data_IF_756185238457
#
_entry.id   IF_756185238457
#
_cell.length_a   1.000
_cell.length_b   1.000
_cell.length_c   1.000
_cell.angle_alpha   90.00
_cell.angle_beta   90.00
_cell.angle_gamma   90.00
#
_symmetry.space_group_name_H-M   'P 1'
#
loop_
_entity.id
_entity.type
_entity.pdbx_description
1 polymer ?
#
# COMPACT_ATOMS: atom_id res chain seq x y z
N UNK A 1 -18.79 -36.38 2.17
CA UNK A 1 -18.16 -35.24 2.91
C UNK A 1 -18.76 -34.12 3.91
N UNK A 2 -18.81 -34.10 4.61
CA UNK A 2 -19.26 -33.12 5.12
C UNK A 2 -18.72 -31.90 5.37
N UNK A 3 -19.31 -30.84 5.06
CA UNK A 3 -18.61 -29.60 4.98
C UNK A 3 -19.06 -28.40 5.69
N UNK A 4 -18.29 -27.73 6.51
CA UNK A 4 -18.96 -26.78 7.39
C UNK A 4 -18.15 -25.09 6.88
N UNK A 5 -19.49 -24.45 7.27
CA UNK A 5 -19.10 -22.64 6.91
C UNK A 5 -18.61 -22.33 8.12
N UNK A 6 -17.45 -21.18 7.89
CA UNK A 6 -16.94 -20.71 9.44
C UNK A 6 -17.12 -19.10 9.07
N UNK A 7 -17.24 -18.35 10.25
CA UNK A 7 -17.60 -17.15 10.23
C UNK A 7 -16.73 -15.99 10.12
N UNK A 8 -15.69 -16.30 10.04
CA UNK A 8 -14.60 -15.64 9.70
C UNK A 8 -13.07 -16.47 9.87
N UNK A 9 -12.34 -15.85 8.41
CA UNK A 9 -11.03 -16.14 8.39
C UNK A 9 -10.19 -16.95 9.02
N UNK A 10 -10.04 -16.62 10.69
CA UNK A 10 -8.99 -17.29 12.15
C UNK A 10 -9.64 -18.44 12.27
N UNK A 11 -11.38 -18.56 12.63
CA UNK A 11 -11.99 -19.35 13.00
C UNK A 11 -12.02 -20.78 11.68
N UNK A 12 -12.28 -20.11 10.58
CA UNK A 12 -11.57 -21.43 9.81
C UNK A 12 -9.64 -22.10 9.95
N UNK A 13 -8.79 -20.99 10.27
CA UNK A 13 -7.67 -21.77 10.53
C UNK A 13 -7.28 -22.50 11.07
N UNK A 14 -8.51 -22.10 12.75
CA UNK A 14 -8.27 -22.94 13.72
C UNK A 14 -9.18 -24.21 13.97
N UNK A 15 -10.22 -24.28 12.68
CA UNK A 15 -10.40 -25.99 12.63
C UNK A 15 -9.57 -27.06 12.05
N UNK A 16 -8.43 -26.31 11.07
CA UNK A 16 -7.81 -26.82 10.70
C UNK A 16 -6.52 -27.23 11.61
N UNK A 17 -5.88 -26.38 12.77
CA UNK A 17 -5.31 -26.58 13.33
C UNK A 17 -5.57 -27.51 14.36
N UNK A 18 -7.08 -27.35 14.99
CA UNK A 18 -7.51 -28.35 15.99
C UNK A 18 -7.65 -29.61 15.75
N UNK A 19 -7.59 -29.96 13.78
CA UNK A 19 -8.18 -30.74 13.57
C UNK A 19 -9.25 -31.18 13.65
N UNK A 20 -10.06 -30.26 13.74
CA UNK A 20 -11.79 -30.60 13.22
C UNK A 20 -11.97 -30.27 11.63
N UNK A 21 -11.24 -30.19 10.89
CA UNK A 21 -11.08 -29.91 9.71
C UNK A 21 -10.34 -30.25 9.20
N UNK A 22 -10.40 -31.45 8.12
CA UNK A 22 -9.06 -32.31 7.65
C UNK A 22 -8.75 -31.49 6.38
N UNK A 23 -9.43 -30.21 5.67
CA UNK A 23 -8.73 -29.70 4.72
C UNK A 23 -9.79 -28.35 4.58
N UNK A 24 -9.38 -27.33 4.35
CA UNK A 24 -10.28 -26.00 4.25
C UNK A 24 -10.27 -25.50 2.84
N UNK A 25 -11.10 -24.93 2.69
CA UNK A 25 -11.29 -24.27 1.26
C UNK A 25 -10.97 -22.52 1.52
N UNK A 26 -10.48 -21.87 0.95
CA UNK A 26 -10.06 -20.48 1.10
C UNK A 26 -9.34 -19.99 0.04
N UNK A 27 -9.90 -18.72 -0.73
CA UNK A 27 -8.97 -18.26 -1.54
C UNK A 27 -7.51 -17.53 -0.99
N UNK A 28 -6.70 -17.85 -2.04
CA UNK A 28 -5.61 -17.64 -2.21
C UNK A 28 -4.94 -16.56 -1.20
N UNK A 29 -5.25 -15.44 -1.59
CA UNK A 29 -5.25 -14.07 -1.16
C UNK A 29 -5.16 -13.73 0.09
N UNK A 30 -5.89 -14.68 1.06
CA UNK A 30 -6.36 -14.82 1.89
C UNK A 30 -4.72 -15.73 3.00
N UNK A 31 -4.22 -16.51 2.41
CA UNK A 31 -2.78 -16.81 3.08
C UNK A 31 -1.76 -16.13 3.20
N UNK A 32 -1.61 -14.99 2.62
CA UNK A 32 -0.39 -13.65 3.53
C UNK A 32 -1.22 -12.94 4.54
N UNK A 33 -2.51 -12.92 4.30
CA UNK A 33 -3.34 -12.15 5.26
C UNK A 33 -2.44 -13.00 6.81
N UNK A 34 -3.42 -14.64 6.55
CA UNK A 34 -2.98 -15.45 8.01
C UNK A 34 -1.82 -14.97 8.37
N UNK A 35 -0.73 -15.20 7.82
CA UNK A 35 0.82 -15.14 8.22
C UNK A 35 1.10 -13.73 8.38
N UNK A 36 0.58 -12.74 8.33
CA UNK A 36 0.20 -11.46 8.85
C UNK A 36 -0.31 -11.43 10.38
N UNK A 37 -1.13 -12.25 10.66
CA UNK A 37 -1.63 -12.45 12.02
C UNK A 37 -0.67 -12.86 12.97
N UNK A 38 -0.22 -12.41 14.28
CA UNK A 38 0.37 -13.43 15.18
C UNK A 38 0.82 -14.59 15.46
N UNK A 39 -0.45 -15.03 15.80
CA UNK A 39 -0.70 -16.40 15.70
C UNK A 39 -0.87 -17.56 14.91
N UNK A 40 -0.85 -17.07 13.75
CA UNK A 40 -0.76 -17.47 12.51
C UNK A 40 0.18 -17.56 11.40
N UNK A 41 1.52 -16.34 12.06
CA UNK A 41 2.74 -16.12 11.36
C UNK A 41 3.66 -17.40 10.32
N UNK A 42 3.06 -18.35 10.69
CA UNK A 42 3.77 -19.98 10.14
C UNK A 42 2.71 -20.69 9.55
N UNK A 43 1.69 -20.41 9.09
CA UNK A 43 0.35 -20.53 8.31
C UNK A 43 0.54 -21.65 7.59
N UNK A 44 1.41 -20.89 6.55
CA UNK A 44 1.96 -21.59 5.07
C UNK A 44 2.95 -22.20 4.81
N UNK A 45 3.55 -22.50 6.41
CA UNK A 45 4.50 -23.02 6.70
C UNK A 45 4.12 -24.42 7.27
N UNK A 46 3.00 -24.84 7.80
CA UNK A 46 2.65 -26.04 8.98
C UNK A 46 1.51 -26.41 7.43
N UNK A 47 1.25 -25.44 6.77
CA UNK A 47 0.34 -26.28 6.05
C UNK A 47 0.91 -26.37 4.40
N UNK A 48 -0.39 -27.26 3.56
CA UNK A 48 0.21 -27.61 2.03
C UNK A 48 -1.27 -26.72 1.26
N UNK A 49 -0.94 -26.82 0.45
CA UNK A 49 -2.03 -26.66 -0.56
C UNK A 49 -1.83 -28.08 -1.64
N UNK A 50 -3.42 -29.11 -0.91
CA UNK A 50 -3.24 -29.93 -2.05
C UNK A 50 -4.45 -29.85 -3.17
N UNK A 51 -4.87 -28.75 -3.42
CA UNK A 51 -5.58 -28.47 -4.86
C UNK A 51 -5.63 -26.50 -4.61
N UNK A 52 -5.39 -26.42 -6.09
CA UNK A 52 -5.70 -25.31 -6.84
C UNK A 52 -6.78 -24.78 -7.66
N UNK A 53 -7.42 -24.06 -7.86
CA UNK A 53 -8.43 -24.08 -8.87
C UNK A 53 -8.93 -22.61 -8.76
N UNK A 54 -9.28 -22.11 -10.42
CA UNK A 54 -9.31 -20.73 -10.36
C UNK A 54 -10.81 -20.25 -10.88
N UNK A 55 -11.23 -19.64 -10.31
CA UNK A 55 -12.70 -19.04 -10.99
C UNK A 55 -12.41 -17.55 -11.42
N UNK A 56 -11.58 -17.02 -11.66
CA UNK A 56 -11.44 -15.36 -11.77
C UNK A 56 -11.37 -14.96 -13.18
N UNK A 57 -11.52 -14.38 -13.75
CA UNK A 57 -11.22 -13.54 -14.89
C UNK A 57 -9.30 -13.00 -14.78
N UNK A 58 -9.08 -13.36 -15.47
CA UNK A 58 -7.65 -12.81 -15.91
C UNK A 58 -7.41 -11.38 -16.56
N UNK A 59 -6.72 -11.02 -15.62
CA UNK A 59 -6.62 -9.45 -15.88
C UNK A 59 -5.74 -9.43 -16.84
N UNK A 60 -5.86 -8.15 -17.37
CA UNK A 60 -4.34 -7.55 -18.34
C UNK A 60 -3.15 -6.78 -17.56
N UNK A 61 -2.19 -7.49 -17.47
CA UNK A 61 -1.35 -6.70 -16.63
C UNK A 61 -0.58 -4.98 -17.00
N UNK A 62 -0.63 -4.36 -16.23
CA UNK A 62 -0.42 -2.92 -16.72
C UNK A 62 0.72 -2.89 -17.28
N UNK A 63 0.99 -2.88 -18.33
CA UNK A 63 2.40 -2.80 -19.28
C UNK A 63 2.98 -1.40 -19.38
N UNK A 64 3.97 -0.68 -19.05
CA UNK A 64 4.67 0.73 -19.00
C UNK A 64 5.01 0.57 -20.35
N UNK A 65 4.43 2.23 -20.88
CA UNK A 65 4.95 2.50 -22.82
C UNK A 65 6.34 3.22 -22.26
N UNK A 66 7.47 2.62 -22.55
CA UNK A 66 8.65 3.37 -22.45
C UNK A 66 8.72 4.79 -22.72
N UNK A 67 8.04 5.50 -23.20
CA UNK A 67 7.64 7.01 -23.81
C UNK A 67 7.06 7.74 -22.82
N UNK A 68 7.67 9.22 -22.46
CA UNK A 68 6.83 9.56 -21.55
C UNK A 68 5.55 10.17 -22.20
N UNK A 69 4.12 9.81 -21.93
CA UNK A 69 3.19 10.33 -22.73
C UNK A 69 3.11 11.95 -23.13
N UNK A 70 2.73 12.52 -24.25
CA UNK A 70 2.22 13.92 -24.39
C UNK A 70 0.69 13.69 -24.09
N UNK A 71 -0.31 13.31 -23.70
CA UNK A 71 -1.50 13.06 -23.66
C UNK A 71 -1.21 12.88 -21.88
N UNK A 72 -2.13 13.31 -21.31
CA UNK A 72 -3.07 12.56 -19.81
C UNK A 72 -2.71 11.51 -19.50
N UNK A 73 -2.36 10.55 -18.51
CA UNK A 73 -2.37 9.33 -18.28
C UNK A 73 -2.31 9.22 -16.57
N UNK A 74 -3.03 8.06 -16.31
CA UNK A 74 -3.17 7.65 -14.96
C UNK A 74 -2.00 6.80 -14.34
N UNK A 75 -1.27 6.73 -13.36
CA UNK A 75 -0.83 6.35 -12.69
C UNK A 75 -1.46 5.40 -10.91
N UNK A 76 -1.16 4.20 -10.98
CA UNK A 76 -1.75 4.17 -9.62
C UNK A 76 -0.66 3.53 -8.84
N UNK A 77 -0.78 4.98 -7.40
CA UNK A 77 0.15 4.26 -6.28
C UNK A 77 -0.60 3.35 -5.16
N UNK A 78 0.16 2.72 -5.09
CA UNK A 78 0.03 1.43 -4.44
C UNK A 78 1.31 1.79 -2.81
N UNK A 79 0.73 1.71 -1.67
CA UNK A 79 1.17 1.23 -0.55
C UNK A 79 1.21 0.21 0.59
N UNK A 80 2.35 -0.55 0.17
CA UNK A 80 2.24 -1.97 1.00
C UNK A 80 2.79 -1.97 2.50
N UNK A 81 1.91 -2.46 3.66
CA UNK A 81 2.88 -2.74 5.08
C UNK A 81 3.15 -4.41 4.48
N UNK A 82 4.47 -3.63 3.84
CA UNK A 82 5.58 -5.55 3.77
C UNK A 82 6.52 -5.09 4.47
N UNK A 83 7.05 -6.21 5.70
CA UNK A 83 8.38 -5.90 5.81
C UNK A 83 9.75 -6.52 5.13
N UNK A 84 9.15 -7.04 3.82
CA UNK A 84 9.79 -7.54 2.74
C UNK A 84 10.82 -6.57 2.00
N UNK A 85 11.97 -6.92 1.52
CA UNK A 85 12.39 -5.59 0.44
C UNK A 85 11.44 -6.02 -1.17
N UNK A 86 10.78 -7.41 -0.68
CA UNK A 86 10.47 -7.78 -2.17
C UNK A 86 8.72 -6.89 -2.34
N UNK A 87 9.02 -6.11 -3.04
CA UNK A 87 7.79 -5.10 -3.37
C UNK A 87 6.73 -5.91 -4.40
N UNK A 88 7.23 -7.07 -5.03
CA UNK A 88 6.31 -7.92 -5.77
C UNK A 88 5.34 -8.83 -5.17
N UNK A 89 5.83 -8.90 -3.87
CA UNK A 89 4.72 -10.15 -2.72
C UNK A 89 3.19 -9.51 -2.89
N UNK A 90 2.68 -10.66 -2.74
CA UNK A 90 0.90 -10.27 -2.53
C UNK A 90 0.89 -9.80 -1.05
N UNK A 91 0.02 -8.71 -1.14
CA UNK A 91 0.09 -7.83 0.63
C UNK A 91 -1.35 -7.17 0.74
N UNK A 92 -1.84 -6.70 1.27
CA UNK A 92 -2.64 -5.62 1.71
C UNK A 92 -2.28 -4.57 1.18
N UNK A 93 -3.00 -3.81 0.76
CA UNK A 93 -2.80 -2.47 -0.47
C UNK A 93 -3.18 -1.08 1.00
N UNK A 94 -2.38 -0.93 1.54
CA UNK A 94 -2.92 0.79 2.76
C UNK A 94 -3.02 1.57 2.02
N UNK A 95 -2.19 2.15 0.95
CA UNK A 95 -2.41 3.53 0.08
C UNK A 95 -2.80 2.88 -1.02
N UNK A 96 -4.19 3.67 -1.35
CA UNK A 96 -4.82 3.63 -2.84
C UNK A 96 -5.04 4.89 -3.21
N UNK A 97 -3.58 5.56 -4.15
CA UNK A 97 -4.00 7.05 -5.10
C UNK A 97 -3.89 6.60 -6.40
N UNK A 98 -4.77 7.39 -6.97
CA UNK A 98 -4.86 7.55 -8.07
C UNK A 98 -4.26 8.77 -8.56
N UNK A 99 -2.86 9.01 -9.31
CA UNK A 99 -2.67 10.31 -9.75
C UNK A 99 -2.46 10.27 -11.34
N UNK A 100 -3.57 11.24 -12.02
CA UNK A 100 -3.85 11.69 -13.21
C UNK A 100 -3.23 12.90 -13.23
N UNK A 101 -1.91 12.70 -14.49
CA UNK A 101 -0.76 13.64 -14.58
C UNK A 101 -0.96 14.08 -15.84
N UNK A 102 -1.40 15.55 -16.60
CA UNK A 102 -1.36 15.87 -17.23
C UNK A 102 -0.65 16.57 -17.91
N UNK A 103 0.68 16.58 -18.57
CA UNK A 103 2.06 16.94 -19.18
C UNK A 103 1.98 18.33 -19.81
N UNK A 104 1.36 18.92 -20.44
CA UNK A 104 0.80 19.87 -20.91
C UNK A 104 0.77 20.70 -20.11
N UNK A 105 -0.39 20.62 -19.01
CA UNK A 105 -0.92 21.68 -18.33
C UNK A 105 -0.16 22.12 -16.65
N UNK A 106 1.23 20.48 -16.96
CA UNK A 106 2.11 20.26 -15.78
C UNK A 106 0.77 20.52 -14.00
N UNK A 107 -0.13 19.54 -14.60
CA UNK A 107 -1.23 19.59 -13.43
C UNK A 107 -1.33 18.10 -13.33
N UNK A 108 -1.24 17.64 -11.76
CA UNK A 108 -1.43 16.53 -11.45
C UNK A 108 -2.84 16.21 -10.14
N UNK A 109 -3.98 15.67 -10.41
CA UNK A 109 -4.76 15.41 -10.15
C UNK A 109 -4.40 14.19 -8.61
N UNK A 110 -4.70 13.93 -7.29
CA UNK A 110 -3.93 12.76 -6.60
C UNK A 110 -5.52 12.78 -5.60
N UNK A 111 -6.40 11.11 -6.30
CA UNK A 111 -7.20 10.48 -5.25
C UNK A 111 -7.54 9.96 -4.82
N UNK A 112 -7.29 10.12 -3.18
CA UNK A 112 -6.94 9.02 -2.33
C UNK A 112 -8.29 8.30 -2.16
N UNK A 113 -7.83 6.90 -2.32
CA UNK A 113 -9.43 6.05 -1.70
C UNK A 113 -9.57 5.28 -0.22
N UNK A 114 -9.74 5.69 0.79
CA UNK A 114 -9.54 5.05 2.16
C UNK A 114 -9.53 3.52 1.47
N UNK A 115 -8.64 2.91 2.49
CA UNK A 115 -8.41 1.22 2.11
C UNK A 115 -9.34 0.58 2.74
N UNK A 116 -10.66 0.72 3.43
CA UNK A 116 -11.41 -0.09 3.70
C UNK A 116 -12.55 0.26 3.11
N UNK A 117 -12.93 0.70 1.89
CA UNK A 117 -13.90 1.12 0.81
C UNK A 117 -14.59 -0.19 0.96
N UNK A 118 -15.34 -0.29 0.71
CA UNK A 118 -16.18 -1.46 -0.22
C UNK A 118 -16.75 -1.89 -1.14
N UNK A 119 -16.07 -2.44 -1.73
CA UNK A 119 -15.97 -2.35 -3.56
C UNK A 119 -16.12 -3.50 -4.13
N UNK A 120 -16.93 -3.80 -5.69
CA UNK A 120 -16.40 -5.04 -6.34
C UNK A 120 -15.41 -5.07 -6.61
N UNK A 121 -14.85 -6.88 -6.20
CA UNK A 121 -13.40 -6.73 -6.60
C UNK A 121 -13.71 -7.27 -8.59
N UNK A 122 -12.35 -6.64 -9.19
CA UNK A 122 -12.10 -6.98 -10.65
C UNK A 122 -12.15 -8.47 -11.04
N UNK A 123 -11.77 -8.58 -10.45
CA UNK A 123 -11.57 -10.34 -10.77
C UNK A 123 -12.96 -11.43 -10.86
N UNK A 124 -14.29 -10.77 -9.98
CA UNK A 124 -14.72 -11.58 -9.75
C UNK A 124 -16.42 -11.05 -8.92
N UNK A 125 -16.60 -9.83 -9.02
CA UNK A 125 -17.38 -8.94 -9.25
C UNK A 125 -18.06 -8.94 -7.19
N UNK A 126 -17.30 -9.72 -6.35
CA UNK A 126 -17.49 -10.25 -4.92
C UNK A 126 -16.90 -8.75 -4.39
N UNK A 127 -17.86 -7.97 -3.37
CA UNK A 127 -17.74 -6.93 -2.59
C UNK A 127 -16.80 -7.80 -1.31
N UNK A 128 -15.82 -6.44 -1.28
CA UNK A 128 -14.56 -6.75 -0.60
C UNK A 128 -14.03 -5.19 0.38
N UNK A 129 -13.12 -5.06 1.37
CA UNK A 129 -12.55 -4.04 1.31
C UNK A 129 -11.39 -3.81 0.23
N UNK A 130 -11.10 -2.36 -0.23
CA UNK A 130 -10.04 -2.12 -1.19
C UNK A 130 -8.78 -2.85 -0.65
N UNK A 131 -8.41 -2.53 0.34
CA UNK A 131 -6.88 -3.18 0.59
C UNK A 131 -6.84 -4.26 0.28
N UNK A 132 -8.09 -5.35 0.68
CA UNK A 132 -8.29 -6.80 -0.20
C UNK A 132 -7.46 -7.10 -1.42
N UNK A 133 -7.98 -5.90 -2.29
CA UNK A 133 -7.66 -5.63 -3.46
C UNK A 133 -6.00 -6.47 -4.05
N UNK A 134 -4.80 -5.85 -3.23
CA UNK A 134 -3.93 -5.94 -2.76
C UNK A 134 -3.23 -7.94 -2.92
N UNK A 135 -3.95 -8.41 -2.00
CA UNK A 135 -3.32 -9.25 -1.98
C UNK A 135 -3.66 -10.67 -2.95
N UNK A 136 -4.48 -10.20 -4.38
CA UNK A 136 -4.56 -10.28 -5.83
C UNK A 136 -3.49 -9.97 -6.61
N UNK A 137 -2.45 -8.94 -6.13
CA UNK A 137 -1.57 -8.46 -6.87
C UNK A 137 -2.19 -6.68 -7.09
N UNK A 138 -1.09 -6.00 -7.73
CA UNK A 138 -1.26 -4.71 -7.94
C UNK A 138 -2.21 -4.52 -9.22
N UNK A 139 -2.12 -5.38 -10.14
CA UNK A 139 -3.15 -5.67 -11.24
C UNK A 139 -4.50 -5.49 -11.10
N UNK A 140 -5.06 -5.92 -10.17
CA UNK A 140 -6.22 -6.12 -9.38
C UNK A 140 -6.47 -4.65 -8.72
N UNK A 141 -5.65 -4.48 -7.94
CA UNK A 141 -5.75 -3.08 -7.23
C UNK A 141 -6.31 -2.05 -7.85
N UNK A 142 -5.26 -2.00 -8.89
CA UNK A 142 -5.37 -0.98 -10.16
C UNK A 142 -6.86 -0.94 -10.99
N UNK A 143 -7.17 -2.04 -11.10
CA UNK A 143 -8.22 -2.47 -11.93
C UNK A 143 -9.59 -2.07 -11.11
N UNK A 144 -9.63 -2.26 -9.40
CA UNK A 144 -10.34 -2.14 -8.87
C UNK A 144 -10.82 -0.06 -8.38
N UNK A 145 -9.47 -0.13 -8.78
CA UNK A 145 -9.39 1.89 -8.52
C UNK A 145 -10.10 2.54 -9.81
N UNK A 146 -9.80 1.81 -10.67
CA UNK A 146 -9.86 2.06 -12.09
C UNK A 146 -11.47 1.98 -12.36
N UNK A 147 -12.07 0.88 -11.98
CA UNK A 147 -13.39 0.48 -12.43
C UNK A 147 -14.72 1.58 -11.00
N UNK A 148 -14.09 1.94 -10.43
CA UNK A 148 -14.50 2.77 -9.14
C UNK A 148 -14.66 4.36 -9.98
N UNK A 149 -13.84 4.49 -10.25
CA UNK A 149 -13.78 6.28 -11.09
C UNK A 149 -13.79 6.23 -12.62
N UNK A 150 -13.66 5.03 -13.51
CA UNK A 150 -14.69 5.01 -14.78
C UNK A 150 -13.40 5.17 -15.75
N UNK A 151 -11.80 4.98 -14.82
CA UNK A 151 -10.55 4.86 -15.63
C UNK A 151 -9.70 4.16 -15.69
N UNK A 152 -8.70 3.82 -16.46
CA UNK A 152 -7.89 2.89 -16.37
C UNK A 152 -6.08 3.42 -16.26
N UNK A 153 -6.00 2.20 -15.30
CA UNK A 153 -4.62 2.86 -14.49
C UNK A 153 -3.41 2.61 -15.96
N UNK A 154 -2.85 3.41 -16.44
CA UNK A 154 -1.67 3.26 -17.73
C UNK A 154 -0.29 2.96 -17.06
N UNK A 155 0.17 3.33 -15.74
CA UNK A 155 1.21 2.84 -14.87
C UNK A 155 1.02 2.71 -13.74
N UNK A 156 1.51 1.99 -12.74
CA UNK A 156 1.59 2.02 -11.70
C UNK A 156 2.67 2.00 -10.67
N UNK A 157 3.17 3.01 -9.13
CA UNK A 157 3.84 3.01 -8.52
C UNK A 157 3.64 1.96 -7.20
N UNK A 158 4.70 1.16 -7.21
CA UNK A 158 4.36 0.28 -5.55
C UNK A 158 5.25 0.73 -4.89
N UNK A 159 5.46 0.68 -3.25
CA UNK A 159 5.81 1.02 -2.57
C UNK A 159 5.94 0.32 -1.24
N UNK A 160 6.54 0.03 -0.24
CA UNK A 160 6.75 -0.53 0.99
C UNK A 160 7.63 0.77 1.76
N UNK A 161 7.54 0.59 3.01
CA UNK A 161 8.04 1.30 4.21
C UNK A 161 9.56 1.45 3.92
N UNK A 162 10.36 0.66 4.00
CA UNK A 162 11.66 0.62 3.00
C UNK A 162 12.00 1.31 2.04
N UNK A 163 11.07 1.32 0.67
CA UNK A 163 11.35 2.25 -0.19
C UNK A 163 10.81 3.79 -0.10
N UNK A 164 9.83 3.97 1.21
CA UNK A 164 9.44 5.86 0.92
C UNK A 164 10.15 5.71 1.74
N UNK A 165 11.06 5.66 2.84
CA UNK A 165 12.01 6.17 3.38
C UNK A 165 13.35 6.54 2.61
N UNK A 166 13.76 5.42 1.70
CA UNK A 166 14.72 5.31 1.03
C UNK A 166 14.42 6.68 -0.45
N UNK A 167 12.94 7.39 -0.80
CA UNK A 167 13.32 7.84 -2.17
C UNK A 167 12.94 9.36 -1.38
N UNK A 168 12.12 9.28 0.11
CA UNK A 168 12.75 10.94 0.65
C UNK A 168 13.95 10.79 0.95
N UNK A 169 14.59 10.18 1.29
CA UNK A 169 16.38 10.26 1.62
C UNK A 169 17.40 10.80 0.65
N UNK A 170 16.84 9.82 -0.69
CA UNK A 170 17.13 10.01 -1.92
C UNK A 170 17.05 11.86 -2.09
N UNK A 171 15.95 12.36 -2.44
CA UNK A 171 15.69 13.55 -2.39
C UNK A 171 15.68 14.71 -1.34
N UNK A 172 16.91 14.28 -0.34
CA UNK A 172 17.46 15.33 0.85
C UNK A 172 16.31 15.87 1.48
N UNK A 173 15.12 14.74 1.73
CA UNK A 173 14.19 14.89 2.85
C UNK A 173 13.30 15.67 1.90
N UNK A 174 12.09 16.01 2.85
CA UNK A 174 11.05 16.67 2.01
C UNK A 174 10.11 17.50 2.66
N UNK A 175 9.57 18.90 2.41
CA UNK A 175 8.86 19.54 3.22
C UNK A 175 7.77 19.74 3.75
N UNK A 176 6.49 19.11 4.04
CA UNK A 176 5.36 18.37 4.73
C UNK A 176 4.72 19.50 5.22
N UNK A 177 3.70 19.86 4.71
CA UNK A 177 2.53 20.91 5.70
C UNK A 177 1.56 20.08 6.19
N UNK A 178 1.53 20.45 7.73
CA UNK A 178 0.76 19.80 8.60
C UNK A 178 -0.52 20.79 9.05
N UNK A 179 -1.67 20.06 9.12
CA UNK A 179 -2.57 20.48 9.78
C UNK A 179 -2.50 20.74 11.00
N UNK A 180 -1.89 20.47 11.98
CA UNK A 180 -1.68 19.70 13.09
C UNK A 180 -0.37 20.13 13.87
N UNK A 181 -0.44 20.07 14.83
CA UNK A 181 0.94 19.90 15.78
C UNK A 181 0.10 18.03 16.48
N UNK A 182 1.13 17.27 16.29
CA UNK A 182 0.55 16.16 16.92
C UNK A 182 2.01 15.64 17.31
N UNK A 183 2.02 14.44 18.07
CA UNK A 183 3.40 13.64 18.60
C UNK A 183 3.04 12.10 17.95
N UNK A 184 3.54 11.42 17.51
CA UNK A 184 3.41 9.90 17.22
C UNK A 184 3.63 9.24 18.32
N UNK A 185 2.97 8.08 18.30
CA UNK A 185 2.58 7.08 19.50
C UNK A 185 3.35 5.65 18.90
N UNK A 186 4.66 5.78 19.22
CA UNK A 186 5.97 4.95 19.22
C UNK A 186 5.75 4.21 18.28
N UNK A 187 6.31 4.78 16.96
CA UNK A 187 6.06 3.40 15.69
C UNK A 187 7.08 2.59 15.45
N UNK A 188 7.03 1.13 14.76
CA UNK A 188 7.81 0.72 14.68
C UNK A 188 8.18 0.78 13.54
N UNK A 189 9.70 0.92 13.02
CA UNK A 189 10.13 1.49 11.96
C UNK A 189 11.25 0.05 11.73
N UNK A 190 11.29 -0.14 10.29
CA UNK A 190 12.19 -1.32 9.73
C UNK A 190 13.84 -0.33 9.97
N UNK A 191 14.72 -0.93 10.73
CA UNK A 191 15.81 -0.61 10.24
C UNK A 191 16.74 -0.13 9.03
N UNK A 192 17.38 0.39 8.83
CA UNK A 192 17.89 0.86 7.41
C UNK A 192 18.91 -0.45 6.98
N UNK A 193 19.34 -1.72 7.69
CA UNK A 193 19.75 -2.62 6.94
C UNK A 193 18.94 -3.73 7.11
N UNK A 194 17.79 -3.94 7.32
CA UNK A 194 16.78 -4.50 7.23
C UNK A 194 16.32 -5.97 8.24
N UNK A 195 17.52 -5.23 9.00
CA UNK A 195 18.13 -6.49 10.39
C UNK A 195 17.03 -6.44 10.84
N UNK A 196 15.78 -5.74 11.24
CA UNK A 196 14.75 -5.48 12.56
C UNK A 196 14.38 -4.29 12.62
N UNK A 197 13.71 -4.40 13.46
CA UNK A 197 12.58 -2.45 13.56
C UNK A 197 13.10 -2.12 15.16
N UNK A 198 13.07 -0.86 15.08
CA UNK A 198 13.06 -0.03 16.16
C UNK A 198 11.62 0.82 16.32
N UNK A 199 11.76 1.38 17.91
CA UNK A 199 10.61 2.03 17.77
C UNK A 199 10.95 4.00 17.88
N UNK A 200 10.00 4.36 17.14
CA UNK A 200 10.63 5.75 16.96
C UNK A 200 9.51 6.86 17.18
N UNK A 201 9.39 7.67 17.55
CA UNK A 201 8.46 9.01 17.74
C UNK A 201 9.01 10.43 17.67
N UNK A 202 8.30 10.92 17.00
CA UNK A 202 8.49 12.05 16.59
C UNK A 202 7.19 13.64 16.76
N UNK A 203 7.19 14.41 16.91
CA UNK A 203 6.43 16.04 17.49
C UNK A 203 6.92 16.41 16.23
N UNK A 204 5.47 16.49 15.59
CA UNK A 204 5.04 17.56 13.85
C UNK A 204 4.69 18.40 14.68
N UNK A 205 4.92 19.86 13.82
CA UNK A 205 4.68 21.09 14.44
C UNK A 205 3.06 21.67 13.73
N UNK A 206 2.21 21.90 13.57
CA UNK A 206 1.31 22.72 12.56
C UNK A 206 2.42 23.49 11.60
N UNK A 207 1.47 23.82 9.90
CA UNK A 207 2.70 24.10 9.02
C UNK A 207 3.41 23.16 8.64
N UNK A 208 4.98 24.05 7.82
CA UNK A 208 5.75 23.24 7.22
C UNK A 208 6.97 22.55 8.25
N UNK A 209 7.07 21.13 8.13
CA UNK A 209 8.20 20.12 8.72
C UNK A 209 8.69 19.30 7.31
N UNK A 210 10.07 20.15 8.17
CA UNK A 210 11.35 19.37 7.14
C UNK A 210 11.81 17.83 7.41
N UNK A 211 11.42 17.45 6.38
CA UNK A 211 11.13 15.18 7.49
C UNK A 211 12.45 14.60 6.34
N UNK A 212 12.92 13.83 7.15
CA UNK A 212 14.01 12.69 6.56
C UNK A 212 13.17 11.27 5.99
N UNK A 213 13.27 10.46 5.60
CA UNK A 213 12.60 9.68 5.57
C UNK A 213 11.71 8.41 6.19
N UNK A 214 12.96 8.55 7.79
CA UNK A 214 12.32 7.90 9.11
C UNK A 214 10.83 8.48 9.69
N UNK A 215 11.29 9.79 9.78
CA UNK A 215 9.98 10.76 10.03
C UNK A 215 8.98 11.14 9.13
N UNK A 216 8.96 10.88 7.56
CA UNK A 216 8.10 11.25 6.59
C UNK A 216 6.95 9.85 6.95
N UNK A 217 7.73 8.69 7.05
CA UNK A 217 7.41 7.10 7.76
C UNK A 217 6.12 7.28 8.43
N UNK A 218 6.74 7.99 9.58
CA UNK A 218 5.85 7.92 11.13
C UNK A 218 5.25 8.88 10.90
N UNK A 219 4.71 9.78 9.85
CA UNK A 219 3.98 11.31 9.41
C UNK A 219 2.86 10.86 9.24
N UNK A 220 3.23 9.81 7.75
CA UNK A 220 2.15 9.25 6.91
C UNK A 220 1.49 8.23 8.10
N UNK A 221 2.04 7.29 8.88
CA UNK A 221 1.54 6.17 9.28
C UNK A 221 0.95 6.77 10.99
N UNK A 222 1.04 7.81 11.06
CA UNK A 222 0.17 8.39 12.72
C UNK A 222 -1.62 8.72 12.39
N UNK A 223 -2.11 7.67 13.03
CA UNK A 223 -3.55 7.52 13.20
C UNK A 223 -4.31 7.86 14.80
N UNK A 224 -3.16 7.14 15.77
CA UNK A 224 -3.53 7.18 17.02
C UNK A 224 -3.28 8.92 17.80
N UNK A 225 -3.21 9.38 17.24
CA UNK A 225 -2.83 11.02 17.89
C UNK A 225 -3.86 11.82 17.44
N UNK A 226 -5.34 11.74 16.68
CA UNK A 226 -6.16 11.73 16.09
C UNK A 226 -7.51 11.05 16.51
N UNK A 227 -8.46 11.51 16.92
CA UNK A 227 -9.99 11.47 16.69
C UNK A 227 -10.30 11.01 15.41
N UNK A 228 -10.10 11.40 14.44
CA UNK A 228 -10.76 10.98 13.20
C UNK A 228 -9.34 10.16 12.23
N UNK A 229 -8.82 9.01 12.86
CA UNK A 229 -7.20 7.85 13.40
C UNK A 229 -7.37 8.10 11.44
N UNK A 230 -7.90 7.79 10.64
CA UNK A 230 -7.81 6.39 9.61
C UNK A 230 -7.93 7.90 8.46
N UNK A 231 -9.12 9.03 8.31
CA UNK A 231 -8.95 9.92 7.61
C UNK A 231 -8.22 10.38 7.57
N UNK A 232 -7.44 11.13 8.89
CA UNK A 232 -5.96 12.14 8.99
C UNK A 232 -4.99 10.91 8.78
N UNK A 233 -5.02 10.12 8.88
CA UNK A 233 -3.75 9.01 8.36
C UNK A 233 -3.37 9.54 5.91
N UNK A 234 -4.91 9.25 6.00
CA UNK A 234 -5.35 9.18 4.55
C UNK A 234 -4.99 10.47 4.24
N UNK A 235 -5.10 12.09 4.81
CA UNK A 235 -4.36 13.09 4.85
C UNK A 235 -3.23 13.11 4.72
N UNK A 236 -2.43 12.82 5.30
CA UNK A 236 -0.65 12.90 6.35
C UNK A 236 -0.26 12.28 4.77
N UNK A 237 -0.70 10.76 4.34
CA UNK A 237 -0.04 10.11 3.30
C UNK A 237 -0.40 11.39 1.90
N UNK A 238 -1.37 11.82 1.85
CA UNK A 238 -1.58 12.58 0.27
C UNK A 238 -0.74 13.89 0.86
N UNK A 239 0.12 14.78 1.72
CA UNK A 239 0.76 15.57 2.44
C UNK A 239 2.29 15.01 2.09
N UNK A 240 2.52 13.75 2.57
CA UNK A 240 3.83 13.41 2.12
C UNK A 240 4.23 12.96 0.42
N UNK A 241 3.14 12.33 0.21
CA UNK A 241 2.90 12.60 -1.46
C UNK A 241 3.26 13.50 -2.24
N UNK A 242 2.59 14.78 -1.86
CA UNK A 242 2.50 16.02 -2.77
C UNK A 242 3.97 16.75 -2.45
N UNK A 243 4.85 16.36 -1.47
CA UNK A 243 5.84 16.63 -0.81
C UNK A 243 7.12 16.71 -1.53
N UNK A 244 6.82 15.00 -1.73
CA UNK A 244 7.70 14.11 -3.06
C UNK A 244 7.81 14.69 -4.11
N UNK A 245 6.79 14.80 -4.66
CA UNK A 245 6.47 15.70 -5.92
C UNK A 245 7.23 16.57 -6.09
N UNK A 246 6.53 17.65 -5.32
CA UNK A 246 6.73 19.06 -5.43
C UNK A 246 8.56 19.21 -5.29
N UNK A 247 9.21 18.43 -4.09
CA UNK A 247 10.70 18.36 -4.10
C UNK A 247 11.18 17.28 -5.59
N UNK A 248 10.67 16.92 -5.97
CA UNK A 248 11.00 15.92 -7.32
C UNK A 248 10.83 16.99 -8.62
N UNK A 249 9.92 17.73 -8.97
CA UNK A 249 10.13 18.09 -9.81
C UNK A 249 10.68 19.56 -9.62
N UNK A 250 11.05 19.97 -8.50
CA UNK A 250 12.13 21.03 -8.02
C UNK A 250 13.42 21.11 -9.41
N UNK A 251 14.23 22.21 -10.06
CA UNK A 251 15.02 22.48 -10.94
C UNK A 251 16.45 22.03 -10.18
N UNK A 252 16.63 21.81 -8.91
CA UNK A 252 17.58 21.29 -7.90
C UNK A 252 18.07 19.62 -8.00
N UNK A 253 16.60 19.04 -8.41
CA UNK A 253 16.72 17.37 -8.31
C UNK A 253 16.81 17.14 -9.95
N UNK A 254 15.99 18.48 -11.02
CA UNK A 254 16.41 17.63 -11.87
C UNK A 254 17.80 17.81 -12.63
N UNK A 255 18.16 18.83 -12.25
CA UNK A 255 19.84 19.02 -12.51
C UNK A 255 20.86 17.31 -12.01
N UNK A 256 19.94 16.65 -10.89
CA UNK A 256 20.96 15.62 -10.25
C UNK A 256 19.98 14.11 -10.01
N UNK A 257 19.16 14.24 -11.43
CA UNK A 257 18.28 13.03 -10.84
C UNK A 257 18.99 11.60 -11.04
N UNK A 258 20.49 11.43 -11.20
CA UNK A 258 20.88 10.14 -11.38
C UNK A 258 21.52 9.71 -10.05
N UNK A 259 21.11 10.35 -9.17
CA UNK A 259 21.02 9.95 -7.85
C UNK A 259 20.39 9.30 -7.15
N UNK A 260 19.01 10.28 -7.58
CA UNK A 260 17.31 9.00 -7.31
C UNK A 260 17.12 8.17 -7.91
N UNK A 261 17.97 7.86 -8.92
CA UNK A 261 17.56 6.68 -9.96
C UNK A 261 18.33 4.77 -9.67
N UNK A 262 19.44 5.61 -8.56
CA UNK A 262 20.03 4.37 -8.10
C UNK A 262 19.74 3.98 -6.92
#
# INVERSE_FOLDING_TARGET
>A
MDTSTYADLTSLADALYDGNAGAIILNSGYLTALDSLDDYSTFTQDTRIIYEFSTTKELEPIKPNASIPSQPFVVYCSGIDARSSDINIQSLSDVNILAVIHPRTHQILLINTPRDYYVPLARNGQRDKLTHAGMYGIDESAAVLGNLYGVKADYYARVNFAGLKKIVDALGGVDVNSDYEFTTVGMEVPNENGDGIHMAGYTFTKGINHLNGEQALCFARERHAFDDGDNQRGKNQMAVIRAIVDKASSPAILKGYQKVLD
#
